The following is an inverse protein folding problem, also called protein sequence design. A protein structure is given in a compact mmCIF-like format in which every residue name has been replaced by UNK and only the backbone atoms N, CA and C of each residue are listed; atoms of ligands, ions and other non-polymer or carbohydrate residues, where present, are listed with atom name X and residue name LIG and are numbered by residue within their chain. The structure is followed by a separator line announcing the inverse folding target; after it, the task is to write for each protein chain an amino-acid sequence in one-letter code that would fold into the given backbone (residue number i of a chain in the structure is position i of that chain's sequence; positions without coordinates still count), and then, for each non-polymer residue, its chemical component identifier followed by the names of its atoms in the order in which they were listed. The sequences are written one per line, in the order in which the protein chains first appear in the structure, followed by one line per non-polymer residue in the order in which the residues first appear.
data_IF_192784720125
#
_entry.id   IF_192784720125
#
_cell.length_a   1.000
_cell.length_b   1.000
_cell.length_c   1.000
_cell.angle_alpha   90.00
_cell.angle_beta   90.00
_cell.angle_gamma   90.00
#
_symmetry.space_group_name_H-M   'P 1'
#
loop_
_entity.id
_entity.type
_entity.pdbx_description
1 polymer ?
#
# COMPACT_ATOMS: atom_id res chain seq x y z
N UNK A 1 -40.55 38.69 -24.35
CA UNK A 1 -40.09 37.97 -22.79
C UNK A 1 -39.68 36.45 -22.98
N UNK A 2 -40.26 35.60 -23.54
CA UNK A 2 -39.78 34.14 -23.90
C UNK A 2 -38.19 33.91 -23.78
N UNK A 3 -37.37 34.71 -25.17
CA UNK A 3 -36.08 34.93 -25.38
C UNK A 3 -35.38 35.47 -23.69
N UNK A 4 -35.15 35.66 -23.24
CA UNK A 4 -35.04 36.10 -21.49
C UNK A 4 -34.84 35.02 -20.88
N UNK A 5 -36.13 34.55 -20.44
CA UNK A 5 -36.23 33.36 -20.15
C UNK A 5 -35.55 32.07 -20.29
N UNK A 6 -35.32 31.79 -21.73
CA UNK A 6 -34.32 30.38 -22.49
C UNK A 6 -32.77 31.16 -21.94
N UNK A 7 -32.35 32.72 -22.34
CA UNK A 7 -31.05 33.10 -22.07
C UNK A 7 -30.65 32.99 -20.40
N UNK A 8 -31.75 33.13 -19.49
CA UNK A 8 -31.54 33.18 -17.87
C UNK A 8 -31.29 31.85 -17.90
N UNK A 9 -32.03 30.81 -18.23
CA UNK A 9 -31.83 29.06 -17.90
C UNK A 9 -30.81 28.69 -18.39
N UNK A 10 -30.01 28.99 -19.21
CA UNK A 10 -28.79 28.92 -19.93
C UNK A 10 -27.80 29.27 -18.95
N UNK A 11 -27.69 30.34 -18.48
CA UNK A 11 -26.95 31.45 -17.83
C UNK A 11 -26.77 30.73 -16.27
N UNK A 12 -27.71 30.44 -16.11
CA UNK A 12 -27.83 30.06 -14.16
C UNK A 12 -28.07 28.11 -14.36
N UNK A 13 -28.20 27.72 -15.67
CA UNK A 13 -28.31 26.09 -15.70
C UNK A 13 -26.69 25.38 -14.67
N UNK A 14 -25.43 25.79 -14.90
CA UNK A 14 -24.03 25.30 -14.22
C UNK A 14 -24.63 25.65 -13.00
N UNK A 15 -24.76 26.27 -12.32
CA UNK A 15 -24.68 26.89 -10.96
C UNK A 15 -26.13 26.18 -10.19
N UNK A 16 -27.39 25.81 -11.01
CA UNK A 16 -28.06 24.61 -10.40
C UNK A 16 -28.12 23.25 -9.84
N UNK A 17 -27.74 22.81 -11.78
CA UNK A 17 -26.87 21.45 -11.79
C UNK A 17 -25.96 20.87 -11.45
N UNK A 18 -25.02 21.94 -10.91
CA UNK A 18 -23.91 21.12 -10.74
C UNK A 18 -23.99 21.07 -9.15
N UNK A 19 -24.13 21.88 -8.21
CA UNK A 19 -25.24 21.40 -6.77
C UNK A 19 -25.80 20.53 -6.57
N UNK A 20 -26.75 20.05 -7.79
CA UNK A 20 -27.76 19.19 -7.32
C UNK A 20 -26.73 18.00 -7.84
N UNK A 21 -26.36 18.09 -9.03
CA UNK A 21 -25.12 16.75 -9.10
C UNK A 21 -24.31 15.92 -7.67
N UNK A 22 -23.70 17.43 -7.64
CA UNK A 22 -22.55 17.23 -6.75
C UNK A 22 -23.44 16.33 -5.06
N UNK A 23 -24.74 16.47 -4.93
CA UNK A 23 -25.88 16.35 -3.56
C UNK A 23 -26.01 14.88 -4.02
N UNK A 24 -26.51 14.79 -4.99
CA UNK A 24 -26.62 13.28 -5.24
C UNK A 24 -25.69 12.27 -5.82
N UNK A 25 -24.52 12.18 -6.00
CA UNK A 25 -23.46 11.77 -6.19
C UNK A 25 -22.96 11.77 -4.59
N UNK A 26 -23.04 12.86 -3.88
CA UNK A 26 -22.52 11.92 -2.46
C UNK A 26 -23.67 11.08 -1.62
N UNK A 27 -24.94 11.49 -1.90
CA UNK A 27 -25.90 10.19 -1.33
C UNK A 27 -25.63 9.46 -2.08
N UNK A 28 -25.60 9.09 -3.28
CA UNK A 28 -25.14 8.12 -4.17
C UNK A 28 -24.25 7.15 -3.80
N UNK A 29 -22.99 7.87 -3.60
CA UNK A 29 -21.56 7.09 -2.72
C UNK A 29 -22.08 6.77 -1.34
N UNK A 30 -22.44 7.61 -0.45
CA UNK A 30 -23.03 6.95 0.56
C UNK A 30 -23.83 5.76 0.52
N UNK A 31 -25.24 5.53 -0.62
CA UNK A 31 -26.14 4.77 -0.53
C UNK A 31 -24.89 3.03 -1.01
N UNK A 32 -24.69 3.37 -2.04
CA UNK A 32 -23.51 2.61 -2.39
C UNK A 32 -22.61 2.06 -1.53
N UNK A 33 -21.84 2.31 -0.96
CA UNK A 33 -21.31 2.13 0.56
C UNK A 33 -21.84 1.03 1.25
N UNK A 34 -23.23 1.89 1.45
CA UNK A 34 -24.23 1.14 2.56
C UNK A 34 -24.33 -0.24 1.94
N UNK A 35 -24.55 -0.28 0.35
CA UNK A 35 -25.58 -1.43 0.07
C UNK A 35 -24.64 -2.47 -0.83
N UNK A 36 -23.19 -1.82 -0.95
CA UNK A 36 -21.83 -2.90 -1.26
C UNK A 36 -21.20 -3.19 -0.13
N UNK A 37 -21.68 -3.20 1.18
CA UNK A 37 -21.67 -3.91 2.69
C UNK A 37 -20.32 -4.44 2.60
N UNK A 38 -19.86 -4.96 3.90
CA UNK A 38 -18.42 -5.45 4.07
C UNK A 38 -18.09 -6.66 3.18
N UNK A 39 -18.58 -6.76 2.08
CA UNK A 39 -18.03 -7.67 0.98
C UNK A 39 -17.03 -7.02 0.21
N UNK A 40 -16.80 -6.06 -0.20
CA UNK A 40 -15.51 -6.21 -1.09
C UNK A 40 -14.68 -5.38 -0.31
N UNK A 41 -13.57 -5.96 0.12
CA UNK A 41 -12.04 -5.36 0.90
C UNK A 41 -11.98 -4.21 0.38
N UNK A 42 -12.54 -3.13 1.57
CA UNK A 42 -12.00 -1.38 0.64
C UNK A 42 -10.97 -1.34 -0.80
N UNK A 43 -11.05 -0.52 -1.33
CA UNK A 43 -10.61 0.05 -2.86
C UNK A 43 -9.32 0.61 -1.73
N UNK A 44 -8.33 -0.09 -1.57
CA UNK A 44 -6.85 -0.06 -0.91
C UNK A 44 -6.51 -1.02 0.69
N UNK A 45 -7.52 -1.96 0.91
CA UNK A 45 -6.93 -2.81 1.65
C UNK A 45 -6.59 -4.09 1.18
N UNK A 46 -6.56 -4.39 -0.06
CA UNK A 46 -6.04 -5.68 -1.21
C UNK A 46 -4.58 -5.22 -0.97
N UNK A 47 -3.44 -5.49 0.52
CA UNK A 47 -2.17 -5.81 1.19
C UNK A 47 -1.01 -5.93 -0.80
N UNK A 48 -0.26 -4.92 -1.12
CA UNK A 48 0.68 -4.94 -1.98
C UNK A 48 1.35 -6.40 -1.75
N UNK A 49 1.52 -6.70 -3.05
CA UNK A 49 2.48 -7.80 -2.85
C UNK A 49 3.59 -7.90 -2.14
N UNK A 50 4.31 -6.92 -1.91
CA UNK A 50 5.22 -6.51 -0.88
C UNK A 50 4.87 -6.80 0.29
N UNK A 51 3.94 -6.14 0.28
CA UNK A 51 3.41 -6.26 2.07
C UNK A 51 3.20 -7.23 2.46
N UNK A 52 2.79 -8.53 1.69
CA UNK A 52 2.33 -9.38 1.63
C UNK A 52 3.29 -10.91 1.71
N UNK A 53 4.67 -10.30 1.24
CA UNK A 53 5.96 -10.48 1.70
C UNK A 53 6.78 -10.38 2.69
N UNK A 54 6.40 -9.46 3.38
CA UNK A 54 6.95 -8.95 4.64
C UNK A 54 6.40 -9.75 5.42
N UNK A 55 4.88 -9.49 5.54
CA UNK A 55 4.45 -10.23 6.83
C UNK A 55 4.35 -11.96 6.30
N UNK A 56 4.68 -12.56 5.28
CA UNK A 56 5.10 -13.97 5.18
C UNK A 56 6.61 -14.14 5.98
N UNK A 57 7.58 -13.27 5.65
CA UNK A 57 8.84 -13.07 6.59
C UNK A 57 8.62 -12.73 7.62
N UNK A 58 7.70 -12.20 8.35
CA UNK A 58 7.48 -11.76 9.58
C UNK A 58 6.78 -13.18 10.34
N UNK A 59 5.95 -13.91 10.01
CA UNK A 59 5.52 -14.90 10.57
C UNK A 59 6.61 -16.32 10.86
N UNK A 60 7.10 -16.21 9.69
CA UNK A 60 8.87 -17.04 9.68
C UNK A 60 9.56 -17.04 10.15
N UNK A 61 9.74 -15.57 11.37
CA UNK A 61 10.34 -14.87 12.52
C UNK A 61 10.20 -15.33 13.67
N UNK A 62 8.76 -14.93 13.71
CA UNK A 62 7.73 -14.98 14.77
C UNK A 62 8.53 -16.07 15.50
N UNK A 63 8.82 -17.58 15.65
CA UNK A 63 9.12 -18.72 15.80
C UNK A 63 10.47 -19.36 15.98
N UNK A 64 11.62 -18.16 15.00
CA UNK A 64 13.05 -18.10 15.34
C UNK A 64 13.49 -16.93 16.34
N UNK A 65 14.72 -17.69 17.48
CA UNK A 65 15.43 -16.75 18.13
C UNK A 65 16.53 -16.57 17.41
N UNK A 66 15.78 -15.31 16.98
CA UNK A 66 17.33 -14.36 16.26
C UNK A 66 18.30 -13.54 16.84
N UNK A 67 18.65 -14.34 18.08
CA UNK A 67 19.78 -13.97 18.38
C UNK A 67 20.81 -15.29 18.75
N UNK A 68 20.47 -16.42 18.48
CA UNK A 68 20.93 -17.75 18.20
C UNK A 68 21.39 -17.98 17.31
N UNK A 69 22.79 -16.88 16.51
CA UNK A 69 23.36 -17.03 15.61
C UNK A 69 24.82 -17.78 15.67
N UNK A 70 25.73 -18.55 14.85
CA UNK A 70 26.74 -19.17 15.08
C UNK A 70 27.62 -18.32 14.49
N UNK A 71 28.52 -18.07 16.11
CA UNK A 71 29.32 -17.23 16.50
C UNK A 71 30.14 -17.24 14.57
N UNK A 72 30.30 -15.98 14.82
CA UNK A 72 30.99 -15.52 12.98
C UNK A 72 33.07 -16.30 13.13
N UNK A 73 33.31 -16.36 14.68
CA UNK A 73 34.75 -17.17 14.89
C UNK A 73 34.38 -18.43 14.18
N UNK A 74 33.71 -19.29 14.76
CA UNK A 74 33.16 -20.58 14.15
C UNK A 74 32.96 -20.93 12.55
N UNK A 75 32.61 -20.28 11.89
CA UNK A 75 32.40 -20.06 10.62
C UNK A 75 33.64 -19.59 9.79
N UNK A 76 34.30 -18.93 10.68
CA UNK A 76 35.54 -18.60 9.71
C UNK A 76 36.77 -20.20 9.43
N UNK A 77 36.60 -21.22 10.56
CA UNK A 77 37.32 -22.77 10.46
C UNK A 77 36.40 -23.20 9.29
N UNK A 78 35.20 -22.80 9.02
CA UNK A 78 34.45 -23.65 7.87
C UNK A 78 34.60 -23.15 6.92
N UNK A 79 35.04 -21.93 6.13
CA UNK A 79 34.55 -20.76 5.14
C UNK A 79 36.37 -21.24 4.42
N UNK A 80 36.19 -21.65 3.14
CA UNK A 80 37.69 -22.16 2.21
C UNK A 80 38.30 -20.30 2.08
N UNK A 81 39.37 -20.31 2.85
CA UNK A 81 39.68 -19.02 2.69
C UNK A 81 40.42 -19.02 1.53
N UNK A 82 39.56 -17.04 1.85
CA UNK A 82 39.42 -16.63 0.19
C UNK A 82 40.68 -16.51 -0.22
N UNK A 83 40.67 -15.81 -1.94
CA UNK A 83 42.08 -15.94 -2.21
C UNK A 83 42.85 -14.84 -2.14
N UNK A 84 42.07 -13.59 -1.04
CA UNK A 84 42.67 -12.20 -0.94
C UNK A 84 42.94 -12.16 0.44
N UNK A 85 42.80 -13.61 1.58
CA UNK A 85 43.85 -13.83 2.73
C UNK A 85 45.21 -14.35 2.52
N UNK A 86 45.56 -14.38 0.95
CA UNK A 86 46.73 -15.18 0.68
C UNK A 86 47.80 -13.81 1.15
N UNK A 87 47.46 -12.27 0.93
CA UNK A 87 48.03 -11.39 0.72
C UNK A 87 48.13 -10.95 2.28
N UNK A 88 47.94 -11.09 3.21
CA UNK A 88 47.33 -10.32 4.32
C UNK A 88 48.65 -11.19 5.46
N UNK A 89 49.75 -10.34 5.90
CA UNK A 89 50.54 -10.43 6.92
C UNK A 89 49.62 -11.21 8.31
N UNK A 90 50.20 -12.44 8.29
CA UNK A 90 50.10 -12.84 9.76
C UNK A 90 50.50 -11.81 11.34
N UNK A 91 49.43 -11.17 11.88
CA UNK A 91 50.05 -10.09 12.62
C UNK A 91 50.42 -10.90 13.80
N UNK A 92 51.78 -11.00 14.33
CA UNK A 92 51.78 -11.62 15.86
C UNK A 92 51.38 -11.22 17.07
#
# INVERSE_FOLDING_TARGET
MWPVLWMSMRTYAPYITFPVAFVVGAVGYHLEWFIRGDTTLKPGEEKSIVELREDRKLEEGAGRDSTQVLSLKEKLEFTPRAALDRNRPEKS
#
